data_IF_114246445275
#
_entry.id   IF_114246445275
#
_cell.length_a   1.000
_cell.length_b   1.000
_cell.length_c   1.000
_cell.angle_alpha   90.00
_cell.angle_beta   90.00
_cell.angle_gamma   90.00
#
_symmetry.space_group_name_H-M   'P 1'
#
loop_
_entity.id
_entity.type
_entity.pdbx_description
1 polymer ?
#
# COMPACT_ATOMS: atom_id res chain seq x y z
N UNK A 1 -37.61 -11.62 -23.99
CA UNK A 1 -36.13 -11.25 -23.36
C UNK A 1 -34.98 -11.62 -24.17
N UNK A 2 -34.62 -11.19 -25.16
CA UNK A 2 -33.11 -11.82 -25.95
C UNK A 2 -32.21 -10.67 -25.17
N UNK A 3 -31.39 -10.76 -23.69
CA UNK A 3 -30.65 -9.84 -23.32
C UNK A 3 -28.93 -10.20 -24.54
N UNK A 4 -28.73 -9.57 -25.52
CA UNK A 4 -27.93 -8.65 -25.98
C UNK A 4 -27.09 -8.54 -25.04
N UNK A 5 -26.13 -8.77 -26.06
CA UNK A 5 -24.06 -8.21 -25.24
C UNK A 5 -24.48 -6.72 -26.15
N UNK A 6 -24.15 -5.24 -25.17
CA UNK A 6 -24.06 -4.33 -25.45
C UNK A 6 -23.25 -4.20 -25.96
N UNK A 7 -22.62 -3.27 -27.57
CA UNK A 7 -21.28 -2.91 -28.68
C UNK A 7 -20.05 -3.01 -27.76
N UNK A 8 -19.94 -2.70 -26.96
CA UNK A 8 -18.69 -1.98 -25.69
C UNK A 8 -17.89 -3.58 -24.90
N UNK A 9 -18.41 -5.00 -25.03
CA UNK A 9 -18.23 -5.88 -24.34
C UNK A 9 -16.65 -5.90 -24.81
N UNK A 10 -16.31 -6.26 -25.58
CA UNK A 10 -14.80 -6.43 -25.95
C UNK A 10 -14.36 -5.64 -25.51
N UNK A 11 -14.34 -4.05 -25.64
CA UNK A 11 -13.75 -3.19 -24.84
C UNK A 11 -13.27 -3.25 -23.61
N UNK A 12 -14.42 -3.91 -22.49
CA UNK A 12 -14.76 -4.01 -21.56
C UNK A 12 -13.81 -5.09 -21.19
N UNK A 13 -13.59 -6.48 -21.83
CA UNK A 13 -12.41 -7.19 -21.69
C UNK A 13 -11.42 -7.42 -21.79
N UNK A 14 -10.99 -6.03 -23.10
CA UNK A 14 -9.62 -5.57 -23.10
C UNK A 14 -9.13 -4.95 -22.10
N UNK A 15 -9.89 -4.01 -21.73
CA UNK A 15 -9.55 -3.42 -20.30
C UNK A 15 -9.23 -3.89 -19.31
N UNK A 16 -10.35 -5.24 -19.19
CA UNK A 16 -9.78 -5.92 -17.74
C UNK A 16 -8.55 -6.61 -18.26
N UNK A 17 -8.56 -7.48 -19.06
CA UNK A 17 -7.06 -7.91 -19.50
C UNK A 17 -5.83 -7.20 -19.45
N UNK A 18 -5.97 -5.87 -19.82
CA UNK A 18 -5.00 -4.63 -19.33
C UNK A 18 -4.53 -4.68 -18.21
N UNK A 19 -5.62 -4.38 -17.05
CA UNK A 19 -5.35 -4.15 -16.13
C UNK A 19 -4.79 -5.01 -14.61
N UNK A 20 -5.42 -6.67 -15.54
CA UNK A 20 -4.75 -8.21 -14.94
C UNK A 20 -3.27 -8.10 -15.23
N UNK A 21 -2.53 -7.92 -16.55
CA UNK A 21 -1.40 -7.76 -17.34
C UNK A 21 -0.41 -6.57 -16.24
N UNK A 22 -1.11 -5.34 -15.93
CA UNK A 22 -0.82 -4.63 -15.42
C UNK A 22 -0.47 -5.22 -13.62
N UNK A 23 -1.06 -5.55 -13.26
CA UNK A 23 -1.35 -6.27 -11.86
C UNK A 23 0.21 -7.27 -11.76
N UNK A 24 -0.27 -8.15 -12.76
CA UNK A 24 1.21 -9.20 -12.73
C UNK A 24 2.66 -8.37 -12.40
N UNK A 25 2.21 -7.44 -13.61
CA UNK A 25 3.75 -6.42 -13.66
C UNK A 25 4.04 -6.05 -12.38
N UNK A 26 2.99 -5.27 -11.68
CA UNK A 26 3.58 -5.16 -10.55
C UNK A 26 4.01 -5.83 -9.37
N UNK A 27 3.08 -6.94 -9.16
CA UNK A 27 3.75 -8.24 -8.04
C UNK A 27 4.77 -8.69 -8.66
N UNK A 28 5.18 -8.22 -9.72
CA UNK A 28 6.32 -9.16 -10.03
C UNK A 28 7.84 -8.02 -9.92
N UNK A 29 7.49 -7.26 -9.71
CA UNK A 29 8.32 -5.58 -10.42
C UNK A 29 9.04 -5.29 -8.64
N UNK A 30 7.68 -5.72 -7.81
CA UNK A 30 7.70 -5.04 -6.18
C UNK A 30 7.76 -6.52 -5.33
N UNK A 31 8.18 -7.17 -5.93
CA UNK A 31 8.22 -9.03 -4.82
C UNK A 31 9.32 -9.14 -4.11
N UNK A 32 10.12 -7.48 -4.17
CA UNK A 32 11.18 -7.67 -2.97
C UNK A 32 10.62 -6.76 -2.17
N UNK A 33 9.54 -5.80 -2.20
CA UNK A 33 9.00 -4.93 -1.44
C UNK A 33 7.37 -5.59 -0.30
N UNK A 34 6.68 -6.37 -1.09
CA UNK A 34 5.81 -6.91 -0.74
C UNK A 34 6.24 -8.44 0.25
N UNK A 35 5.71 -8.88 1.30
CA UNK A 35 5.59 -10.26 1.99
C UNK A 35 5.11 -11.08 1.22
N UNK A 36 5.06 -12.39 1.60
CA UNK A 36 4.40 -13.66 1.35
C UNK A 36 2.93 -13.72 1.35
N UNK A 37 2.08 -13.32 2.66
CA UNK A 37 1.24 -12.74 2.82
C UNK A 37 0.29 -11.91 1.87
N UNK A 38 0.58 -10.74 2.12
CA UNK A 38 0.44 -9.60 1.00
C UNK A 38 0.32 -10.05 -0.20
N UNK A 39 1.30 -10.68 -1.10
CA UNK A 39 1.22 -11.20 -2.23
C UNK A 39 0.20 -12.45 -2.43
N UNK A 40 0.03 -13.42 -1.41
CA UNK A 40 -0.91 -14.30 -1.56
C UNK A 40 -2.72 -13.48 -1.68
N UNK A 41 -2.94 -12.50 -0.80
CA UNK A 41 -4.22 -11.67 -0.17
C UNK A 41 -4.12 -11.19 -2.06
N UNK A 42 -3.61 -10.53 -2.65
CA UNK A 42 -3.23 -10.06 -4.15
C UNK A 42 -3.79 -10.99 -4.81
N UNK A 43 -3.13 -12.45 -4.62
CA UNK A 43 -3.43 -13.83 -5.73
C UNK A 43 -4.90 -13.96 -5.42
N UNK A 44 -5.42 -13.94 -4.46
CA UNK A 44 -6.68 -14.54 -3.77
C UNK A 44 -7.77 -13.46 -4.30
N UNK A 45 -7.58 -12.42 -4.35
CA UNK A 45 -8.45 -11.23 -4.67
C UNK A 45 -8.50 -11.08 -6.20
N UNK A 46 -7.79 -11.76 -6.88
CA UNK A 46 -7.92 -11.41 -8.36
C UNK A 46 -7.90 -12.89 -9.20
N UNK A 47 -8.14 -14.19 -8.56
CA UNK A 47 -8.98 -15.42 -8.63
C UNK A 47 -10.72 -14.99 -8.67
N UNK A 48 -10.93 -14.42 -7.70
CA UNK A 48 -11.95 -14.05 -7.79
C UNK A 48 -12.55 -13.30 -8.66
N UNK A 49 -12.57 -12.80 -9.09
CA UNK A 49 -13.02 -11.91 -10.27
C UNK A 49 -13.12 -12.75 -11.66
N UNK A 50 -11.60 -13.56 -12.19
CA UNK A 50 -11.56 -14.55 -13.33
C UNK A 50 -12.80 -15.18 -12.69
N UNK A 51 -13.18 -15.89 -11.39
CA UNK A 51 -14.27 -17.27 -11.17
C UNK A 51 -15.53 -16.59 -11.64
N UNK A 52 -15.74 -15.33 -11.38
CA UNK A 52 -16.74 -14.82 -11.53
C UNK A 52 -17.21 -14.31 -12.70
N UNK A 53 -16.04 -14.21 -13.82
CA UNK A 53 -16.38 -14.16 -14.93
C UNK A 53 -16.56 -15.10 -15.83
N UNK A 54 -15.92 -16.44 -15.43
CA UNK A 54 -16.26 -17.69 -15.88
C UNK A 54 -17.55 -18.57 -15.59
N UNK A 55 -17.98 -17.53 -14.66
CA UNK A 55 -19.41 -18.05 -13.97
C UNK A 55 -20.40 -17.30 -14.77
N UNK A 56 -20.07 -16.52 -15.40
CA UNK A 56 -21.01 -15.49 -16.22
C UNK A 56 -20.73 -15.83 -17.60
N UNK A 57 -19.56 -16.82 -18.32
CA UNK A 57 -19.75 -17.42 -19.33
C UNK A 57 -20.84 -18.21 -19.52
N UNK A 58 -21.42 -18.82 -18.05
CA UNK A 58 -22.13 -20.24 -18.19
C UNK A 58 -23.52 -19.66 -18.12
N UNK A 59 -23.98 -18.45 -17.41
CA UNK A 59 -25.10 -17.69 -17.18
C UNK A 59 -24.98 -16.33 -17.87
N UNK A 60 -24.42 -15.32 -18.26
CA UNK A 60 -24.74 -14.14 -18.59
C UNK A 60 -26.16 -13.12 -18.30
N UNK A 61 -26.75 -13.81 -17.25
CA UNK A 61 -27.92 -13.11 -16.31
C UNK A 61 -26.90 -12.67 -15.39
N UNK A 62 -26.15 -13.33 -14.34
CA UNK A 62 -25.68 -13.13 -13.61
C UNK A 62 -24.24 -12.49 -13.74
N UNK A 63 -24.46 -10.85 -12.74
CA UNK A 63 -23.87 -10.00 -12.90
C UNK A 63 -23.24 -9.72 -11.96
N UNK A 64 -21.68 -11.15 -12.11
CA UNK A 64 -20.89 -11.42 -10.84
C UNK A 64 -19.42 -10.21 -10.91
N UNK A 65 -19.15 -10.55 -12.13
CA UNK A 65 -17.97 -9.36 -12.73
C UNK A 65 -17.70 -8.22 -11.86
N UNK A 66 -18.53 -7.45 -11.92
CA UNK A 66 -18.63 -5.54 -11.34
C UNK A 66 -18.59 -6.24 -9.89
N UNK A 67 -19.17 -7.17 -9.30
CA UNK A 67 -19.43 -7.01 -7.65
C UNK A 67 -17.57 -7.84 -7.10
N UNK A 68 -17.11 -8.79 -8.17
CA UNK A 68 -15.61 -8.99 -7.98
C UNK A 68 -14.44 -7.96 -8.05
N UNK A 69 -14.55 -7.23 -9.62
CA UNK A 69 -13.82 -6.00 -9.82
C UNK A 69 -14.09 -4.88 -8.40
N UNK A 70 -15.22 -4.13 -7.58
CA UNK A 70 -15.36 -3.53 -6.80
C UNK A 70 -14.70 -4.04 -5.68
N UNK A 71 -14.84 -5.39 -4.98
CA UNK A 71 -13.83 -5.88 -4.45
C UNK A 71 -12.54 -5.64 -4.23
N UNK A 72 -12.04 -6.00 -5.47
CA UNK A 72 -10.66 -6.18 -5.79
C UNK A 72 -10.22 -4.74 -5.93
N UNK A 73 -10.72 -3.53 -6.15
CA UNK A 73 -10.46 -2.11 -5.95
C UNK A 73 -10.37 -1.89 -4.33
N UNK A 74 -11.33 -2.29 -3.71
CA UNK A 74 -11.22 -1.64 -2.38
C UNK A 74 -10.09 -2.35 -1.89
N UNK A 75 -10.00 -3.49 -1.52
CA UNK A 75 -8.88 -4.43 -1.17
C UNK A 75 -7.30 -3.91 -1.39
N UNK A 76 -7.66 -3.20 -3.27
CA UNK A 76 -5.72 -2.74 -3.54
C UNK A 76 -6.06 -1.51 -2.56
N UNK A 77 -7.13 -0.68 -2.38
CA UNK A 77 -6.99 0.27 -1.51
C UNK A 77 -6.85 0.31 -0.52
N UNK A 78 -7.44 -0.44 0.09
CA UNK A 78 -7.17 -0.77 1.54
C UNK A 78 -5.34 -1.14 1.65
N UNK A 79 -5.11 -2.00 0.91
CA UNK A 79 -3.66 -2.24 1.04
C UNK A 79 -2.75 -1.17 0.76
N UNK A 80 -3.39 -0.31 0.19
CA UNK A 80 -2.44 1.15 -0.66
C UNK A 80 -2.50 1.99 0.79
N UNK A 81 -3.58 2.10 1.66
CA UNK A 81 -3.75 3.12 2.36
C UNK A 81 -2.99 2.39 3.98
N UNK A 82 -3.18 0.91 3.77
CA UNK A 82 -1.94 0.25 4.96
C UNK A 82 -0.76 0.11 4.43
N UNK A 83 -0.40 0.49 3.81
CA UNK A 83 1.24 0.20 3.50
C UNK A 83 1.80 1.48 4.47
N UNK A 84 2.56 0.75 5.69
CA UNK A 84 2.82 1.74 6.55
C UNK A 84 3.95 3.04 5.62
N UNK A 85 3.82 4.35 5.86
CA UNK A 85 4.86 5.18 5.34
C UNK A 85 6.41 5.01 5.80
N UNK A 86 7.14 5.14 5.60
CA UNK A 86 8.55 4.69 6.09
C UNK A 86 8.86 6.01 6.97
N UNK A 87 8.72 7.04 6.89
CA UNK A 87 8.73 8.33 7.07
C UNK A 87 7.71 8.63 8.30
N UNK A 88 8.36 9.58 9.04
CA UNK A 88 7.46 10.69 10.06
C UNK A 88 6.80 11.28 9.56
N UNK A 89 5.37 11.65 9.22
CA UNK A 89 4.55 12.38 8.39
C UNK A 89 4.55 14.20 8.65
N UNK A 90 4.99 14.52 9.72
CA UNK A 90 5.54 15.53 10.51
C UNK A 90 7.15 16.02 10.11
N UNK A 91 8.14 15.29 10.39
CA UNK A 91 9.71 15.76 10.33
C UNK A 91 9.86 15.39 8.84
N UNK A 92 8.97 14.03 8.13
CA UNK A 92 9.84 13.20 7.04
C UNK A 92 11.13 12.46 7.67
N UNK A 93 11.63 12.18 8.54
CA UNK A 93 12.86 11.51 8.99
C UNK A 93 11.86 10.59 9.14
N UNK A 94 12.77 9.13 8.87
CA UNK A 94 12.55 7.89 9.23
C UNK A 94 11.91 7.32 10.31
N UNK A 95 10.94 6.88 10.57
CA UNK A 95 10.08 6.07 11.49
C UNK A 95 10.68 5.34 12.51
N UNK A 96 10.58 4.82 13.33
CA UNK A 96 10.68 4.14 14.16
C UNK A 96 10.46 2.83 13.65
N UNK A 97 9.73 2.36 13.43
CA UNK A 97 9.60 1.31 12.05
C UNK A 97 11.02 1.22 11.26
N UNK A 98 11.29 1.82 10.66
CA UNK A 98 12.39 1.83 9.80
C UNK A 98 13.60 1.77 10.02
N UNK A 99 13.81 2.59 11.66
CA UNK A 99 15.31 2.94 12.35
C UNK A 99 15.16 1.37 12.65
N UNK A 100 14.23 0.46 13.35
CA UNK A 100 14.49 -0.98 13.54
C UNK A 100 14.91 -2.05 12.47
N UNK A 101 14.37 -1.76 11.20
CA UNK A 101 14.51 -2.76 10.38
C UNK A 101 15.71 -2.50 9.61
N UNK A 102 16.73 -1.09 9.43
CA UNK A 102 18.12 -0.58 9.00
C UNK A 102 19.10 -0.94 10.36
N UNK A 103 18.48 -0.75 11.70
CA UNK A 103 19.49 -1.41 12.82
C UNK A 103 19.68 -3.42 12.89
N UNK A 104 18.25 -4.01 12.20
CA UNK A 104 18.29 -5.19 11.94
C UNK A 104 19.07 -5.60 11.29
N UNK A 105 19.41 -4.82 10.11
CA UNK A 105 19.83 -5.19 8.60
C UNK A 105 21.51 -5.08 8.91
N UNK A 106 21.73 -4.55 9.60
CA UNK A 106 23.31 -3.66 9.70
C UNK A 106 23.96 -4.71 10.78
N UNK A 107 23.11 -5.22 11.31
CA UNK A 107 23.74 -6.38 13.04
C UNK A 107 23.78 -7.56 11.86
N UNK A 108 22.92 -8.27 10.83
CA UNK A 108 22.88 -9.27 9.96
C UNK A 108 24.24 -9.33 9.24
N UNK A 109 24.35 -8.02 8.47
CA UNK A 109 25.55 -7.76 7.79
C UNK A 109 27.03 -8.08 7.88
N UNK A 110 26.89 -8.10 9.89
CA UNK A 110 28.21 -8.07 10.98
C UNK A 110 29.17 -6.68 10.51
N UNK A 111 28.24 -5.95 9.73
CA UNK A 111 29.08 -4.29 9.87
C UNK A 111 29.38 -3.57 11.05
N UNK A 112 30.20 -3.12 11.61
CA UNK A 112 30.21 -2.54 12.74
C UNK A 112 29.51 -1.06 12.57
N UNK A 113 28.65 -0.18 13.37
CA UNK A 113 28.05 0.97 13.57
C UNK A 113 28.03 1.12 14.51
N UNK A 114 27.32 3.11 14.84
CA UNK A 114 27.55 3.31 15.51
C UNK A 114 25.68 3.76 16.05
N UNK A 115 25.35 4.37 16.88
CA UNK A 115 24.10 4.91 17.17
C UNK A 115 23.60 5.88 18.26
N UNK A 116 23.54 7.00 17.61
CA UNK A 116 23.74 8.49 18.26
C UNK A 116 22.09 8.70 18.70
N UNK A 117 21.46 8.84 20.11
CA UNK A 117 20.24 9.06 20.18
C UNK A 117 20.11 10.69 20.88
N UNK A 118 19.07 11.61 19.81
CA UNK A 118 19.28 12.98 20.36
C UNK A 118 17.82 13.03 20.90
N UNK A 119 17.90 14.03 22.20
CA UNK A 119 16.89 13.82 23.02
C UNK A 119 16.18 15.72 22.75
N UNK A 120 15.08 16.21 22.96
CA UNK A 120 15.11 17.83 23.19
C UNK A 120 14.59 17.79 24.50
N UNK A 121 15.79 18.35 25.25
CA UNK A 121 15.69 18.69 26.29
C UNK A 121 14.41 20.14 26.11
N UNK A 122 13.48 19.60 27.14
CA UNK A 122 12.66 21.11 27.83
C UNK A 122 11.46 21.35 26.43
N UNK A 123 11.32 20.42 25.64
CA UNK A 123 10.46 20.66 24.80
C UNK A 123 8.88 20.47 25.03
N UNK A 124 8.70 19.90 26.37
CA UNK A 124 7.73 19.97 26.64
C UNK A 124 7.18 21.54 26.92
N UNK A 125 8.24 22.13 27.67
CA UNK A 125 7.76 23.74 28.07
C UNK A 125 7.72 24.93 26.67
N UNK A 126 8.34 24.42 25.65
CA UNK A 126 7.94 24.86 24.18
C UNK A 126 6.65 24.87 24.16
N UNK A 127 5.95 23.48 24.40
CA UNK A 127 4.52 23.08 23.76
C UNK A 127 3.51 23.62 24.47
N UNK A 128 4.00 23.77 26.04
CA UNK A 128 3.07 24.52 27.23
C UNK A 128 3.03 25.71 27.34
N UNK A 129 3.96 26.57 26.89
CA UNK A 129 4.18 27.96 26.57
C UNK A 129 3.45 28.28 24.95
N UNK A 130 3.99 28.02 23.70
CA UNK A 130 3.62 28.80 22.66
C UNK A 130 2.74 27.51 21.79
N UNK A 131 2.45 26.74 22.66
CA UNK A 131 1.07 25.45 21.85
C UNK A 131 1.89 24.27 20.73
N UNK A 132 1.16 23.05 20.81
CA UNK A 132 1.68 22.39 19.67
C UNK A 132 1.73 22.58 18.41
N UNK A 133 1.39 23.41 17.75
CA UNK A 133 1.67 23.70 16.38
C UNK A 133 3.18 24.39 16.63
N UNK A 134 3.88 25.22 17.42
CA UNK A 134 5.03 25.80 17.82
C UNK A 134 5.61 24.29 17.92
N UNK A 135 5.36 23.81 18.45
CA UNK A 135 6.30 22.22 18.95
C UNK A 135 6.25 21.33 18.12
N UNK A 136 5.28 21.47 16.97
CA UNK A 136 5.50 20.84 15.52
C UNK A 136 6.57 21.83 14.68
N UNK A 137 6.47 23.28 14.60
CA UNK A 137 7.67 23.77 13.63
C UNK A 137 9.24 23.35 14.31
N UNK A 138 9.19 23.37 15.39
CA UNK A 138 10.77 23.20 16.26
C UNK A 138 10.82 21.87 15.97
N UNK A 139 9.93 20.92 15.75
CA UNK A 139 10.55 19.44 15.48
C UNK A 139 11.15 19.19 14.21
N UNK A 140 10.21 19.52 13.26
CA UNK A 140 10.45 19.93 11.54
C UNK A 140 11.74 20.96 11.52
N UNK A 141 11.92 21.93 12.01
CA UNK A 141 13.48 22.39 12.16
C UNK A 141 14.50 21.74 12.23
N UNK A 142 14.44 21.21 13.64
CA UNK A 142 15.69 19.87 14.08
C UNK A 142 15.81 18.90 12.99
N UNK A 143 14.59 18.36 12.48
CA UNK A 143 14.74 17.41 11.45
C UNK A 143 15.32 17.57 10.17
N UNK A 144 15.41 18.99 9.51
CA UNK A 144 16.12 19.81 8.41
C UNK A 144 17.32 20.27 8.88
N UNK A 145 17.93 20.06 10.37
CA UNK A 145 19.39 20.82 10.46
C UNK A 145 20.54 19.33 10.21
#
# INVERSE_FOLDING_TARGET
>A
NSYSSGDFKDLHYLLLAGLYIYMLYFIVRNRRLTTKTESGIFILCFMAPIIGMLVQLIDSKLHFSWTSIVIGLLIIYIFLETTPSEEDYLTKLYNRKNYESQLNYFTQIGKPFGVALFDLNDFKEINDTYGHSKGDEVLIAFGQA
#
